data_IF_569462855575
#
_entry.id   IF_569462855575
#
_cell.length_a   1.000
_cell.length_b   1.000
_cell.length_c   1.000
_cell.angle_alpha   90.00
_cell.angle_beta   90.00
_cell.angle_gamma   90.00
#
_symmetry.space_group_name_H-M   'P 1'
#
loop_
_entity.id
_entity.type
_entity.pdbx_description
1 polymer ?
#
# COMPACT_ATOMS: atom_id res chain seq x y z
N UNK A 1 27.55 -2.50 18.67
CA UNK A 1 25.92 -2.43 17.52
C UNK A 1 26.43 -2.73 16.37
N UNK A 2 25.58 -3.28 15.66
CA UNK A 2 25.47 -3.19 13.87
C UNK A 2 24.25 -2.89 13.85
N UNK A 3 24.75 -1.31 13.03
CA UNK A 3 22.94 -0.92 12.58
C UNK A 3 22.60 -1.38 11.51
N UNK A 4 21.57 -2.08 11.57
CA UNK A 4 21.36 -2.44 9.72
C UNK A 4 20.89 -0.62 8.99
N UNK A 5 21.02 -0.27 7.67
CA UNK A 5 20.99 0.41 7.20
C UNK A 5 19.58 0.85 6.73
N UNK A 6 18.91 1.83 7.28
CA UNK A 6 17.70 2.09 7.25
C UNK A 6 17.00 1.92 5.56
N UNK A 7 15.65 1.44 5.60
CA UNK A 7 15.25 1.09 4.19
C UNK A 7 14.17 2.69 4.13
N UNK A 8 14.54 3.07 2.43
CA UNK A 8 14.14 4.03 1.88
C UNK A 8 12.66 3.96 0.85
N UNK A 9 11.82 4.31 0.96
CA UNK A 9 10.48 3.75 0.40
C UNK A 9 9.38 5.12 -0.09
N UNK A 10 9.73 5.44 -1.54
CA UNK A 10 9.51 6.58 -2.09
C UNK A 10 8.18 5.92 -3.02
N UNK A 11 7.33 6.75 -2.78
CA UNK A 11 5.44 6.04 -2.99
C UNK A 11 5.27 7.00 -4.27
N UNK A 12 5.79 6.72 -5.05
CA UNK A 12 4.68 7.84 -6.57
C UNK A 12 3.57 7.19 -6.59
N UNK A 13 2.50 8.19 -7.47
CA UNK A 13 1.34 7.37 -8.19
C UNK A 13 1.53 6.87 -9.57
N UNK A 14 2.83 6.36 -10.12
CA UNK A 14 3.46 5.50 -10.76
C UNK A 14 3.68 4.40 -10.58
N UNK A 15 4.97 4.23 -9.50
CA UNK A 15 6.11 3.43 -9.35
C UNK A 15 6.46 3.79 -7.29
N UNK A 16 6.48 2.54 -7.01
CA UNK A 16 7.27 2.65 -5.40
C UNK A 16 8.47 2.22 -5.79
N UNK A 17 9.44 3.16 -5.15
CA UNK A 17 10.94 2.88 -5.15
C UNK A 17 11.25 2.59 -3.53
N UNK A 18 12.52 1.63 -3.90
CA UNK A 18 12.52 1.03 -2.76
C UNK A 18 14.07 0.47 -2.51
N UNK A 19 14.76 0.84 -1.47
CA UNK A 19 15.88 0.39 -1.24
C UNK A 19 16.51 0.68 -0.18
N UNK A 20 18.40 0.36 0.24
CA UNK A 20 19.17 0.93 1.01
C UNK A 20 19.24 2.72 1.48
N UNK A 21 19.11 3.03 2.41
CA UNK A 21 19.87 4.16 2.52
C UNK A 21 21.11 4.46 2.27
N UNK A 22 21.49 6.00 1.63
CA UNK A 22 23.00 5.41 1.21
C UNK A 22 23.32 4.83 -0.15
N UNK A 23 22.91 4.21 -0.91
CA UNK A 23 22.63 3.53 -2.29
C UNK A 23 22.25 5.04 -3.61
N UNK A 24 23.04 4.64 -4.52
CA UNK A 24 22.40 5.97 -5.34
C UNK A 24 21.55 5.90 -6.64
N UNK A 25 20.80 4.30 -6.20
CA UNK A 25 19.72 3.99 -7.17
C UNK A 25 18.95 3.68 -6.39
N UNK A 26 17.27 3.36 -6.58
CA UNK A 26 16.61 2.73 -5.79
C UNK A 26 16.93 0.97 -5.84
N UNK A 27 16.98 -0.12 -5.06
CA UNK A 27 17.04 -1.35 -4.98
C UNK A 27 15.72 -2.15 -5.97
N UNK A 28 14.51 -1.38 -6.15
CA UNK A 28 13.69 -2.13 -6.71
C UNK A 28 12.40 -1.00 -7.41
N UNK A 29 12.24 -0.99 -8.12
CA UNK A 29 10.98 0.21 -8.66
C UNK A 29 9.72 -0.85 -9.35
N UNK A 30 8.76 -0.99 -8.35
CA UNK A 30 7.40 -1.90 -8.66
C UNK A 30 6.29 -0.83 -8.84
N UNK A 31 4.89 -1.24 -9.69
CA UNK A 31 4.22 -0.31 -9.92
C UNK A 31 3.23 -0.15 -8.80
N UNK A 32 2.72 1.54 -8.62
CA UNK A 32 2.17 1.39 -7.36
C UNK A 32 0.76 0.47 -7.78
N UNK A 33 0.63 -0.73 -7.49
CA UNK A 33 -0.77 -0.82 -8.08
C UNK A 33 -1.02 -2.06 -6.93
N UNK A 34 -2.95 -2.25 -6.35
CA UNK A 34 -3.12 -3.14 -6.08
C UNK A 34 -4.06 -3.97 -6.97
N UNK A 35 -4.27 -5.54 -7.26
CA UNK A 35 -5.61 -5.67 -7.57
C UNK A 35 -6.16 -6.87 -6.12
N UNK A 36 -7.32 -6.42 -6.48
CA UNK A 36 -8.18 -7.13 -5.38
C UNK A 36 -9.79 -7.85 -6.16
N UNK A 37 -10.02 -9.00 -5.59
CA UNK A 37 -11.44 -9.82 -6.33
C UNK A 37 -12.96 -8.28 -6.38
N UNK A 38 -13.22 -8.79 -7.52
CA UNK A 38 -14.85 -7.77 -7.37
C UNK A 38 -15.79 -8.75 -6.18
N UNK A 39 -15.78 -7.26 -5.10
CA UNK A 39 -16.96 -7.36 -4.33
C UNK A 39 -17.41 -7.77 -4.89
N UNK A 40 -18.54 -8.94 -5.45
CA UNK A 40 -19.68 -9.56 -5.78
C UNK A 40 -21.02 -9.46 -4.21
N UNK A 41 -21.82 -8.03 -4.92
CA UNK A 41 -22.84 -7.51 -4.28
C UNK A 41 -23.80 -9.18 -3.66
N UNK A 42 -23.95 -9.22 -2.16
CA UNK A 42 -24.89 -10.40 -2.06
C UNK A 42 -24.90 -11.84 -1.73
N UNK A 43 -22.73 -11.84 -2.28
CA UNK A 43 -22.14 -13.65 -1.73
C UNK A 43 -21.72 -12.82 -0.40
N UNK A 44 -22.08 -14.70 0.58
CA UNK A 44 -20.94 -14.55 2.11
C UNK A 44 -19.62 -14.36 1.51
N UNK A 45 -19.39 -13.16 1.90
CA UNK A 45 -17.69 -13.15 1.65
C UNK A 45 -17.27 -14.11 2.78
N UNK A 46 -16.65 -15.23 2.26
CA UNK A 46 -15.58 -15.79 3.02
C UNK A 46 -14.34 -15.12 3.79
N UNK A 47 -14.46 -15.39 4.86
CA UNK A 47 -13.71 -14.78 5.86
C UNK A 47 -11.80 -14.45 5.46
N UNK A 48 -12.03 -15.11 4.32
CA UNK A 48 -9.93 -15.03 3.73
C UNK A 48 -10.32 -13.71 2.82
N UNK A 49 -11.72 -13.53 1.99
CA UNK A 49 -11.19 -12.82 1.00
C UNK A 49 -10.39 -11.37 0.84
N UNK A 50 -10.39 -10.87 2.45
CA UNK A 50 -9.07 -9.77 2.44
C UNK A 50 -8.55 -10.08 2.27
N UNK A 51 -7.57 -11.40 2.22
CA UNK A 51 -6.48 -11.79 1.94
C UNK A 51 -6.00 -11.87 1.19
N UNK A 52 -6.84 -11.77 0.15
CA UNK A 52 -7.21 -12.27 -1.66
C UNK A 52 -6.27 -11.46 -2.11
N UNK A 53 -5.24 -10.73 -1.97
CA UNK A 53 -4.58 -8.90 -3.21
C UNK A 53 -3.70 -9.53 -3.54
N UNK A 54 -2.70 -8.73 -4.85
CA UNK A 54 -1.55 -9.03 -5.09
C UNK A 54 -1.60 -7.20 -5.50
N UNK A 55 0.04 -7.14 -5.86
CA UNK A 55 0.71 -5.49 -5.64
C UNK A 55 1.69 -5.82 -6.88
N UNK A 56 2.03 -4.97 -7.30
CA UNK A 56 3.33 -4.40 -8.25
C UNK A 56 2.62 -5.24 -9.57
N UNK A 57 3.92 -5.96 -10.02
CA UNK A 57 3.84 -6.72 -11.21
C UNK A 57 3.08 -8.15 -11.20
N UNK A 58 2.68 -8.85 -9.89
CA UNK A 58 1.99 -9.41 -9.88
C UNK A 58 0.63 -8.89 -9.84
N UNK A 59 -0.01 -7.76 -9.32
CA UNK A 59 -0.98 -7.40 -9.65
C UNK A 59 -1.71 -6.98 -11.12
N UNK A 60 -0.53 -6.51 -11.79
CA UNK A 60 -0.78 -6.74 -13.38
C UNK A 60 -1.15 -7.23 -13.81
N UNK A 61 -0.17 -8.78 -13.50
CA UNK A 61 -0.46 -10.22 -14.21
C UNK A 61 -2.15 -10.16 -14.26
N UNK A 62 -2.17 -10.26 -13.05
CA UNK A 62 -3.98 -10.74 -12.69
C UNK A 62 -4.91 -9.97 -12.86
N UNK A 63 -4.62 -8.90 -13.79
CA UNK A 63 -5.78 -7.85 -14.49
C UNK A 63 -6.92 -8.53 -15.29
N UNK A 64 -7.06 -9.47 -15.79
CA UNK A 64 -7.88 -10.40 -16.46
C UNK A 64 -9.26 -10.68 -15.47
N UNK A 65 -8.69 -11.22 -13.95
CA UNK A 65 -9.61 -11.52 -12.99
C UNK A 65 -9.96 -10.77 -12.06
N UNK A 66 -8.99 -9.63 -11.78
CA UNK A 66 -9.05 -9.15 -10.42
C UNK A 66 -9.28 -7.84 -10.64
N UNK A 67 -9.76 -6.82 -10.44
CA UNK A 67 -10.13 -5.15 -10.80
C UNK A 67 -8.25 -4.81 -10.07
N UNK A 68 -8.23 -3.89 -10.67
CA UNK A 68 -6.20 -3.29 -10.53
C UNK A 68 -6.61 -2.20 -10.34
N UNK A 69 -6.35 -1.43 -9.37
CA UNK A 69 -6.06 0.23 -9.18
C UNK A 69 -5.33 0.79 -8.32
N UNK A 70 -4.72 1.59 -8.79
CA UNK A 70 -3.49 2.61 -7.95
C UNK A 70 -4.47 2.99 -6.20
N UNK A 71 -3.19 2.66 -5.53
CA UNK A 71 -3.30 3.34 -4.64
C UNK A 71 -3.19 5.21 -4.06
N UNK A 72 -2.81 5.63 -4.94
CA UNK A 72 -2.62 7.04 -4.74
C UNK A 72 -3.08 7.66 -5.76
N UNK A 73 -3.78 8.48 -5.88
CA UNK A 73 -4.37 9.78 -6.86
C UNK A 73 -3.75 10.81 -6.90
N UNK A 74 -3.00 11.27 -7.80
CA UNK A 74 -2.59 12.81 -7.70
C UNK A 74 -1.62 13.04 -6.06
N UNK A 75 -1.26 12.35 -5.96
CA UNK A 75 -0.12 11.82 -4.72
C UNK A 75 -0.82 11.93 -3.45
N UNK A 76 -2.16 11.50 -3.41
CA UNK A 76 -2.84 11.55 -2.00
C UNK A 76 -3.24 10.15 -2.42
N UNK A 77 -3.27 10.05 -0.81
CA UNK A 77 -3.57 8.33 -0.64
C UNK A 77 -5.45 8.31 -0.64
N UNK A 78 -6.36 7.91 -1.58
CA UNK A 78 -7.39 8.46 -1.71
C UNK A 78 -8.64 7.26 -0.70
N UNK A 79 -7.93 6.20 -0.43
CA UNK A 79 -8.63 4.88 0.22
C UNK A 79 -7.05 4.02 1.16
N UNK A 80 -7.30 4.33 2.31
CA UNK A 80 -6.42 3.81 3.29
C UNK A 80 -6.73 2.51 3.27
N UNK A 81 -8.48 1.78 3.08
CA UNK A 81 -8.43 0.09 3.52
C UNK A 81 -7.25 -0.60 2.27
N UNK A 82 -7.31 0.24 0.88
CA UNK A 82 -6.66 -0.30 0.46
C UNK A 82 -5.15 -0.77 0.08
N UNK A 83 -4.42 0.35 0.99
CA UNK A 83 -3.22 0.28 1.31
C UNK A 83 -3.00 -0.82 2.42
N UNK A 84 -4.21 -1.28 3.47
CA UNK A 84 -3.87 -1.93 4.45
C UNK A 84 -4.42 -2.93 4.02
N UNK A 85 -4.52 -3.32 2.88
CA UNK A 85 -4.40 -5.06 1.95
C UNK A 85 -2.97 -5.37 2.50
N UNK A 86 -1.84 -4.65 1.85
CA UNK A 86 -0.82 -4.96 1.92
C UNK A 86 -0.26 -5.18 3.57
N UNK A 87 -1.45 -4.92 4.94
CA UNK A 87 -0.75 -4.79 5.79
C UNK A 87 -0.79 -5.56 7.01
N UNK A 88 -2.25 -6.38 6.62
CA UNK A 88 -3.15 -7.13 7.68
C UNK A 88 -2.56 -8.56 8.02
N UNK A 89 -1.34 -8.40 7.90
CA UNK A 89 -0.74 -9.88 8.68
C UNK A 89 -0.53 -9.60 10.08
N UNK A 90 -1.57 -10.23 10.86
CA UNK A 90 -1.56 -10.24 12.62
C UNK A 90 -2.10 -9.31 13.15
N UNK A 91 -3.73 -9.70 14.05
CA UNK A 91 -3.89 -9.37 15.64
C UNK A 91 -4.75 -8.16 15.50
N UNK A 92 -6.11 -8.96 15.86
CA UNK A 92 -7.02 -8.36 17.37
C UNK A 92 -7.10 -7.48 17.51
N UNK A 93 -9.07 -6.85 17.13
CA UNK A 93 -9.54 -6.05 17.21
C UNK A 93 -9.28 -4.90 18.30
N UNK A 94 -9.41 -3.74 18.04
CA UNK A 94 -10.02 -2.67 19.39
C UNK A 94 -9.93 -1.55 18.76
N UNK A 95 -11.41 -0.68 19.16
CA UNK A 95 -11.55 0.80 18.11
C UNK A 95 -10.82 1.95 18.84
N UNK A 96 -10.52 3.14 17.84
CA UNK A 96 -10.09 4.28 18.39
C UNK A 96 -10.58 4.95 17.34
N UNK A 97 -11.86 6.08 17.86
CA UNK A 97 -12.55 7.04 17.53
C UNK A 97 -11.17 8.08 17.76
N UNK A 98 -10.41 8.72 17.21
CA UNK A 98 -9.86 10.43 16.68
C UNK A 98 -9.77 10.84 15.89
N UNK A 99 -10.57 12.42 16.18
CA UNK A 99 -10.31 13.42 15.14
C UNK A 99 -8.58 13.88 15.26
N UNK A 100 -8.29 14.20 13.92
CA UNK A 100 -6.89 15.24 14.43
C UNK A 100 -6.72 15.79 12.57
N UNK A 101 -7.21 16.95 12.81
CA UNK A 101 -7.05 18.18 11.81
C UNK A 101 -4.81 17.91 12.25
N UNK A 102 -4.49 18.01 10.86
CA UNK A 102 -3.04 18.17 10.90
C UNK A 102 -2.53 19.41 10.26
N UNK A 103 -1.72 20.50 10.94
CA UNK A 103 -1.59 21.41 10.08
C UNK A 103 -0.17 21.17 9.66
N UNK A 104 0.15 21.46 8.30
CA UNK A 104 1.46 21.34 8.25
C UNK A 104 2.49 22.27 8.46
N UNK A 105 3.31 21.57 9.64
CA UNK A 105 4.76 22.08 9.65
C UNK A 105 5.66 22.26 8.15
N UNK A 106 5.78 23.53 7.84
CA UNK A 106 7.05 23.83 6.85
C UNK A 106 8.20 23.75 7.83
N UNK A 107 8.89 22.77 8.01
CA UNK A 107 10.20 22.92 8.86
C UNK A 107 11.64 22.61 7.05
N UNK A 108 12.11 23.48 7.03
CA UNK A 108 13.56 23.60 6.27
C UNK A 108 14.68 22.73 7.00
N UNK A 109 14.81 21.95 5.71
CA UNK A 109 15.84 21.08 5.47
C UNK A 109 16.49 21.44 4.14
#
# INVERSE_FOLDING_TARGET
>A
MTTKPPIVIDNGTGFTKMGYAGNTSPDYMVPTVIAQPEKKAGGKQNETADLEFYIGNDALDKRLNYTVSNCLEHGIIEDWDKEKGAEKGKGGRKGLKKNHTTQSNVGNY
#
